data_IF_445224263069
#
_entry.id   IF_445224263069
#
_cell.length_a   1.000
_cell.length_b   1.000
_cell.length_c   1.000
_cell.angle_alpha   90.00
_cell.angle_beta   90.00
_cell.angle_gamma   90.00
#
_symmetry.space_group_name_H-M   'P 1'
#
loop_
_entity.id
_entity.type
_entity.pdbx_description
1 polymer ?
#
# COMPACT_ATOMS: atom_id res chain seq x y z
N UNK A 1 -0.78 4.71 -21.53
CA UNK A 1 -1.48 4.75 -21.00
C UNK A 1 -2.15 3.63 -19.90
N UNK A 2 -1.43 3.40 -18.41
CA UNK A 2 -1.67 2.57 -18.07
C UNK A 2 -3.26 2.83 -17.01
N UNK A 3 -4.62 1.88 -17.19
CA UNK A 3 -5.71 1.90 -16.22
C UNK A 3 -5.19 1.82 -14.97
N UNK A 4 -5.68 2.66 -13.63
CA UNK A 4 -4.81 1.99 -12.70
C UNK A 4 -6.37 1.12 -12.35
N UNK A 5 -5.92 0.19 -11.81
CA UNK A 5 -7.34 -1.03 -11.38
C UNK A 5 -8.31 -0.74 -11.60
N UNK A 6 -8.99 -1.43 -12.97
CA UNK A 6 -9.64 -2.06 -13.12
C UNK A 6 -10.29 -3.64 -12.64
N UNK A 7 -10.15 -3.23 -11.25
CA UNK A 7 -10.66 -4.51 -10.46
C UNK A 7 -11.96 -5.07 -11.28
N UNK A 8 -11.61 -5.97 -11.94
CA UNK A 8 -12.69 -7.05 -12.02
C UNK A 8 -13.08 -7.97 -10.71
N UNK A 9 -13.79 -7.18 -9.84
CA UNK A 9 -14.34 -7.72 -8.67
C UNK A 9 -14.56 -9.12 -8.65
N UNK A 10 -15.25 -9.40 -9.87
CA UNK A 10 -16.16 -11.19 -9.03
C UNK A 10 -15.44 -12.28 -9.56
N UNK A 11 -13.48 -12.05 -10.17
CA UNK A 11 -12.68 -13.01 -10.07
C UNK A 11 -11.46 -13.29 -9.52
N UNK A 12 -11.19 -11.83 -8.57
CA UNK A 12 -10.02 -11.63 -7.73
C UNK A 12 -10.40 -12.94 -6.61
N UNK A 13 -9.64 -13.80 -6.47
CA UNK A 13 -9.08 -14.36 -5.18
C UNK A 13 -9.13 -13.72 -3.92
N UNK A 14 -9.07 -13.91 -2.69
CA UNK A 14 -8.23 -13.25 -1.23
C UNK A 14 -7.00 -12.95 -1.31
N UNK A 15 -6.21 -14.17 -1.70
CA UNK A 15 -4.64 -14.49 -1.79
C UNK A 15 -3.98 -13.12 -2.60
N UNK A 16 -4.54 -13.07 -4.03
CA UNK A 16 -4.68 -11.71 -4.88
C UNK A 16 -4.75 -11.08 -4.25
N UNK A 17 -6.15 -10.39 -4.00
CA UNK A 17 -6.51 -9.42 -3.45
C UNK A 17 -5.64 -8.45 -2.70
N UNK A 18 -5.35 -9.63 -1.42
CA UNK A 18 -4.49 -8.71 -0.26
C UNK A 18 -2.86 -8.90 -1.25
N UNK A 19 -2.24 -9.73 -2.05
CA UNK A 19 -0.80 -9.65 -2.86
C UNK A 19 -0.56 -8.24 -3.29
N UNK A 20 -2.11 -7.40 -4.11
CA UNK A 20 -2.03 -6.57 -4.19
C UNK A 20 -2.34 -5.52 -3.48
N UNK A 21 -2.91 -5.50 -2.26
CA UNK A 21 -2.84 -4.69 -1.15
C UNK A 21 -1.55 -3.98 -0.79
N UNK A 22 -0.65 -5.31 -0.66
CA UNK A 22 1.03 -5.20 0.11
C UNK A 22 1.55 -4.27 -0.86
N UNK A 23 1.47 -4.32 -2.27
CA UNK A 23 2.09 -3.99 -3.78
C UNK A 23 1.89 -2.63 -3.44
N UNK A 24 0.34 -2.24 -3.52
CA UNK A 24 -0.20 -0.71 -3.42
C UNK A 24 1.38 0.13 -2.62
N UNK A 25 1.61 0.34 -1.05
CA UNK A 25 2.75 0.73 -0.46
C UNK A 25 3.98 0.72 -1.22
N UNK A 26 4.37 -0.07 -2.17
CA UNK A 26 5.48 -0.10 -2.55
C UNK A 26 5.26 1.14 -3.91
N UNK A 27 4.67 1.88 -4.20
CA UNK A 27 3.98 2.56 -5.29
C UNK A 27 4.60 4.30 -4.76
N UNK A 28 3.83 4.08 -3.46
CA UNK A 28 3.01 5.21 -2.93
C UNK A 28 4.60 6.06 -2.28
N UNK A 29 4.76 7.12 -2.92
CA UNK A 29 6.04 8.09 -2.92
C UNK A 29 5.51 9.49 -2.07
N UNK A 30 6.71 10.28 -1.09
CA UNK A 30 6.16 11.46 -0.49
C UNK A 30 6.46 12.54 -1.23
N UNK A 31 5.39 13.73 -1.91
CA UNK A 31 6.42 14.83 -1.77
C UNK A 31 6.69 15.47 -0.98
N UNK A 32 7.51 16.99 -1.42
CA UNK A 32 8.45 17.34 -0.78
C UNK A 32 7.12 18.60 0.17
N UNK A 33 6.16 18.56 0.37
CA UNK A 33 5.05 19.35 0.88
C UNK A 33 5.18 18.40 2.56
N UNK A 34 5.14 17.07 2.63
CA UNK A 34 5.75 16.56 3.60
C UNK A 34 6.71 16.59 4.51
N UNK A 35 7.58 17.82 3.65
CA UNK A 35 9.03 18.63 5.19
C UNK A 35 9.35 17.50 6.05
N UNK A 36 9.27 18.26 7.01
CA UNK A 36 10.06 17.65 8.38
C UNK A 36 9.68 16.41 8.74
N UNK A 37 8.31 15.92 7.96
CA UNK A 37 7.61 15.13 8.93
C UNK A 37 7.44 14.16 7.74
N UNK A 38 8.21 13.70 6.46
CA UNK A 38 8.06 12.43 5.53
C UNK A 38 8.95 11.66 6.15
N UNK A 39 9.55 11.45 6.76
CA UNK A 39 10.20 10.54 7.54
C UNK A 39 9.28 9.02 8.32
N UNK A 40 8.54 10.45 9.49
CA UNK A 40 7.43 10.01 10.16
C UNK A 40 6.41 9.09 9.46
N UNK A 41 5.90 9.93 8.20
CA UNK A 41 4.78 9.45 7.54
C UNK A 41 5.29 8.53 6.94
N UNK A 42 6.61 8.32 6.27
CA UNK A 42 7.13 7.37 5.75
C UNK A 42 6.82 5.66 6.73
N UNK A 43 7.70 5.73 7.86
CA UNK A 43 7.53 4.59 8.66
C UNK A 43 6.14 4.71 9.19
N UNK A 44 5.18 5.19 8.91
CA UNK A 44 3.57 5.09 9.46
C UNK A 44 3.37 4.28 8.16
N UNK A 45 3.45 4.39 6.84
CA UNK A 45 2.67 3.54 5.99
C UNK A 45 3.35 2.51 6.08
N UNK A 46 4.48 2.34 6.16
CA UNK A 46 5.15 1.29 6.81
C UNK A 46 5.11 0.09 7.73
N UNK A 47 4.52 0.88 8.84
CA UNK A 47 3.68 0.00 10.13
C UNK A 47 2.62 -0.60 9.83
N UNK A 48 1.76 0.30 8.69
CA UNK A 48 0.72 0.09 8.13
C UNK A 48 0.87 -1.44 7.67
N UNK A 49 1.63 -1.53 6.31
CA UNK A 49 2.48 -2.21 5.28
C UNK A 49 2.88 -4.00 5.88
N UNK A 50 3.17 -3.42 7.44
CA UNK A 50 3.53 -4.65 8.48
C UNK A 50 2.66 -5.71 9.35
N UNK A 51 1.47 -4.29 9.96
CA UNK A 51 0.43 -4.94 10.15
C UNK A 51 -0.45 -5.70 9.30
N UNK A 52 -0.54 -5.07 8.00
CA UNK A 52 -1.36 -6.13 6.67
C UNK A 52 -0.93 -7.84 6.77
N UNK A 53 0.57 -7.30 6.26
CA UNK A 53 1.47 -8.80 6.13
C UNK A 53 1.06 -9.56 7.14
N UNK A 54 1.48 -9.27 8.44
CA UNK A 54 1.43 -10.01 9.70
C UNK A 54 0.28 -10.69 9.74
N UNK A 55 -1.18 -9.87 9.67
CA UNK A 55 -2.16 -10.28 9.23
C UNK A 55 -2.62 -11.68 8.27
N UNK A 56 -2.03 -11.49 7.07
CA UNK A 56 -1.62 -12.32 5.81
C UNK A 56 -0.92 -13.65 6.18
N UNK A 57 0.20 -13.39 7.07
CA UNK A 57 0.50 -14.64 7.33
C UNK A 57 -0.13 -15.39 8.45
N UNK A 58 -0.29 -14.70 9.36
CA UNK A 58 -1.31 -15.65 10.79
C UNK A 58 -2.60 -15.99 10.30
N UNK A 59 -3.21 -15.82 9.11
CA UNK A 59 -4.32 -16.37 8.47
C UNK A 59 -4.53 -17.29 7.44
N UNK A 60 -2.56 -17.17 7.36
CA UNK A 60 -2.03 -18.60 5.90
C UNK A 60 -2.50 -18.32 4.51
N UNK A 61 -2.26 -16.99 4.12
CA UNK A 61 -3.23 -16.38 3.44
C UNK A 61 -2.92 -17.37 1.62
N UNK A 62 -2.10 -17.78 2.17
CA UNK A 62 -1.69 -18.17 0.25
C UNK A 62 -1.65 -19.86 0.72
N UNK A 63 -1.99 -20.05 1.02
CA UNK A 63 -1.76 -21.90 1.49
C UNK A 63 -3.04 -22.63 1.96
N UNK A 64 -4.57 -21.29 2.33
CA UNK A 64 -5.94 -21.43 2.51
C UNK A 64 -6.19 -22.34 2.24
N UNK A 65 -7.15 -23.69 2.83
CA UNK A 65 -8.51 -24.41 3.01
C UNK A 65 -10.02 -23.87 3.57
N UNK A 66 -9.85 -22.72 4.51
CA UNK A 66 -10.54 -21.82 5.08
C UNK A 66 -10.32 -20.50 5.70
N UNK A 67 -8.83 -19.97 5.64
CA UNK A 67 -8.13 -18.99 6.06
C UNK A 67 -7.76 -18.74 7.69
N UNK A 68 -7.28 -19.98 7.66
CA UNK A 68 -6.58 -19.37 9.24
C UNK A 68 -7.47 -20.09 10.80
N UNK A 69 -8.66 -20.42 10.14
CA UNK A 69 -9.72 -20.94 11.40
C UNK A 69 -10.61 -21.57 10.40
N UNK A 70 -10.30 -23.31 10.45
CA UNK A 70 -11.42 -24.32 9.37
C UNK A 70 -12.74 -24.09 9.56
N UNK A 71 -13.36 -23.60 10.67
CA UNK A 71 -14.56 -23.05 11.07
C UNK A 71 -14.88 -21.83 10.71
N UNK A 72 -14.06 -21.35 9.54
CA UNK A 72 -14.87 -19.94 9.25
C UNK A 72 -15.76 -20.39 8.20
N UNK A 73 -16.89 -19.65 8.29
CA UNK A 73 -17.79 -18.98 7.52
C UNK A 73 -17.80 -18.32 6.40
N UNK A 74 -18.65 -18.88 5.10
CA UNK A 74 -18.04 -18.31 3.64
C UNK A 74 -18.32 -16.28 3.96
N UNK A 75 -19.33 -16.23 5.21
CA UNK A 75 -19.45 -14.68 5.23
C UNK A 75 -18.58 -14.16 6.05
N UNK A 76 -17.79 -14.92 7.16
CA UNK A 76 -16.38 -14.38 7.01
C UNK A 76 -15.16 -14.10 6.18
N UNK A 77 -14.94 -14.92 5.47
CA UNK A 77 -13.99 -14.87 4.22
C UNK A 77 -14.40 -14.16 3.38
N UNK A 78 -15.83 -13.78 3.25
CA UNK A 78 -15.97 -12.99 2.23
C UNK A 78 -16.05 -11.28 2.73
N UNK A 79 -15.79 -10.99 4.08
CA UNK A 79 -15.95 -9.56 4.82
C UNK A 79 -14.78 -9.56 4.51
N UNK A 80 -13.96 -10.60 5.07
CA UNK A 80 -12.54 -10.34 4.40
C UNK A 80 -11.49 -10.31 3.02
N UNK A 81 -12.33 -10.51 2.50
CA UNK A 81 -12.30 -10.15 0.79
C UNK A 81 -12.93 -8.98 1.04
N UNK A 82 -13.86 -8.60 0.86
CA UNK A 82 -14.48 -7.24 0.35
C UNK A 82 -13.51 -5.77 1.15
N UNK A 83 -13.01 -6.01 2.47
CA UNK A 83 -12.28 -5.13 3.23
C UNK A 83 -10.83 -5.00 2.43
N UNK A 84 -10.11 -6.15 2.27
CA UNK A 84 -9.05 -5.87 1.22
C UNK A 84 -9.13 -5.11 -0.45
N UNK A 85 -10.70 -5.12 -1.07
CA UNK A 85 -10.50 -4.74 -2.38
C UNK A 85 -10.79 -3.35 -1.49
N UNK A 86 -12.00 -3.10 -0.70
CA UNK A 86 -12.24 -1.84 -0.11
C UNK A 86 -10.61 -1.00 -0.26
N UNK A 87 -9.57 -1.74 0.51
CA UNK A 87 -8.08 -0.95 0.39
C UNK A 87 -7.83 -0.65 -0.91
N UNK A 88 -7.88 -1.66 -1.37
CA UNK A 88 -7.68 -1.34 -3.27
C UNK A 88 -8.01 0.18 -3.83
N UNK A 89 -9.54 0.08 -3.20
CA UNK A 89 -10.46 1.67 -4.03
C UNK A 89 -9.62 2.48 -3.10
N UNK A 90 -9.38 1.97 -1.76
CA UNK A 90 -9.02 3.43 -1.15
C UNK A 90 -7.60 4.43 -1.91
N UNK A 91 -6.63 3.03 -2.32
CA UNK A 91 -5.84 3.29 -3.02
C UNK A 91 -5.56 3.88 -4.11
N UNK A 92 -6.76 3.66 -5.03
CA UNK A 92 -6.99 3.58 -6.31
C UNK A 92 -7.18 5.41 -6.24
N UNK A 93 -8.42 5.79 -5.64
CA UNK A 93 -9.06 6.86 -5.27
C UNK A 93 -7.55 7.93 -4.51
N UNK A 94 -6.83 7.70 -4.03
CA UNK A 94 -5.76 8.82 -3.50
C UNK A 94 -4.55 8.82 -4.47
N UNK A 95 -4.49 7.89 -5.45
CA UNK A 95 -3.21 7.75 -6.71
C UNK A 95 -4.81 8.54 -7.79
N UNK A 96 -5.93 8.65 -7.73
CA UNK A 96 -6.80 9.39 -8.76
C UNK A 96 -6.78 11.19 -8.28
N UNK A 97 -6.44 11.27 -7.03
CA UNK A 97 -6.23 12.50 -6.25
C UNK A 97 -4.76 12.86 -6.65
N UNK A 98 -3.90 12.04 -6.37
CA UNK A 98 -2.55 13.07 -6.59
C UNK A 98 -2.30 13.07 -8.47
N UNK A 99 -2.74 12.31 -9.06
CA UNK A 99 -2.70 12.96 -10.37
C UNK A 99 -3.20 13.70 -10.63
N UNK A 100 -4.54 13.85 -10.57
CA UNK A 100 -5.47 15.55 -10.20
C UNK A 100 -4.53 16.57 -9.55
N UNK A 101 -4.00 16.49 -9.00
CA UNK A 101 -3.33 17.59 -8.50
C UNK A 101 -1.99 17.57 -9.45
N UNK A 102 -1.28 16.71 -9.98
CA UNK A 102 -0.34 17.28 -11.25
C UNK A 102 -0.64 17.57 -12.27
N UNK A 103 -1.54 17.57 -12.67
CA UNK A 103 -2.55 18.39 -13.89
C UNK A 103 -2.87 19.48 -13.50
N UNK A 104 -3.26 19.88 -12.49
CA UNK A 104 -3.45 21.27 -11.97
C UNK A 104 -2.25 22.16 -11.09
N UNK A 105 -1.19 21.37 -10.95
CA UNK A 105 0.14 22.42 -10.42
C UNK A 105 0.62 23.41 -11.34
N UNK A 106 0.99 24.00 -10.60
CA UNK A 106 2.07 25.39 -11.54
C UNK A 106 3.29 25.33 -11.85
N UNK A 107 3.82 24.31 -10.61
CA UNK A 107 5.44 24.93 -10.61
C UNK A 107 5.91 23.27 -10.41
N UNK A 108 6.93 23.34 -10.51
CA UNK A 108 8.07 21.81 -10.72
C UNK A 108 8.16 21.51 -9.85
N UNK A 109 8.51 22.18 -8.36
CA UNK A 109 8.63 22.07 -7.24
C UNK A 109 7.85 21.89 -6.55
N UNK A 110 6.57 21.95 -6.60
CA UNK A 110 4.94 21.27 -6.25
C UNK A 110 5.30 19.95 -6.29
N UNK A 111 5.65 19.22 -7.48
CA UNK A 111 5.61 17.98 -8.20
C UNK A 111 6.70 16.84 -7.23
N UNK A 112 7.86 17.73 -6.80
CA UNK A 112 8.94 16.56 -6.66
C UNK A 112 8.56 15.88 -5.22
N UNK A 113 9.46 14.94 -5.51
CA UNK A 113 9.37 13.78 -4.33
C UNK A 113 10.58 13.04 -3.67
N UNK A 114 10.23 13.31 -2.01
CA UNK A 114 11.61 12.73 -1.55
C UNK A 114 11.71 11.47 -2.14
N UNK A 115 12.98 11.22 -1.64
CA UNK A 115 13.84 9.68 -2.03
C UNK A 115 14.43 9.43 -0.88
N UNK A 116 15.21 7.96 -0.94
CA UNK A 116 15.56 7.40 0.02
C UNK A 116 17.15 8.06 0.05
N UNK A 117 17.59 9.07 -0.32
CA UNK A 117 18.93 9.84 -0.34
C UNK A 117 18.71 11.34 0.44
N UNK A 118 17.00 11.81 0.59
CA UNK A 118 16.68 12.64 1.65
C UNK A 118 16.68 12.17 2.87
N UNK A 119 16.31 10.96 3.33
CA UNK A 119 16.22 10.52 4.59
C UNK A 119 17.17 10.29 5.44
N UNK A 120 17.56 10.11 6.97
CA UNK A 120 18.68 10.17 7.79
C UNK A 120 19.51 8.75 7.73
N UNK A 121 20.21 8.29 7.76
CA UNK A 121 20.58 6.63 7.03
C UNK A 121 20.10 5.81 8.45
N UNK A 122 19.62 5.74 9.42
CA UNK A 122 19.18 5.03 10.67
C UNK A 122 17.92 5.22 10.07
N UNK A 123 16.94 6.16 9.56
CA UNK A 123 15.71 5.71 9.17
C UNK A 123 15.59 4.44 7.81
N UNK A 124 17.11 4.95 6.89
CA UNK A 124 16.95 4.04 5.74
C UNK A 124 17.10 2.62 6.18
N UNK A 125 17.76 1.91 7.10
CA UNK A 125 18.03 0.88 7.42
C UNK A 125 17.01 0.09 8.61
N UNK A 126 15.93 1.36 8.82
CA UNK A 126 14.96 0.80 9.63
C UNK A 126 13.89 0.40 8.38
N UNK A 127 13.26 1.64 7.18
CA UNK A 127 12.40 1.21 6.03
C UNK A 127 13.22 -0.38 5.59
N UNK A 128 14.87 -0.22 5.21
CA UNK A 128 15.32 -1.19 4.67
C UNK A 128 14.52 -2.68 5.03
N UNK A 129 14.33 -2.44 6.68
CA UNK A 129 13.83 -3.97 7.75
C UNK A 129 12.58 -4.25 7.77
N UNK A 130 12.04 -3.20 7.59
CA UNK A 130 10.42 -2.89 7.46
C UNK A 130 9.97 -3.99 6.33
N UNK A 131 10.61 -3.27 4.87
CA UNK A 131 10.43 -3.74 3.88
C UNK A 131 10.44 -5.14 3.49
N UNK A 132 12.11 -5.69 3.68
CA UNK A 132 12.30 -6.56 4.30
C UNK A 132 11.72 -7.90 4.40
N UNK A 133 10.58 -7.82 5.99
CA UNK A 133 9.54 -7.98 6.67
C UNK A 133 8.71 -8.53 6.10
N UNK A 134 8.51 -7.57 5.02
CA UNK A 134 6.52 -7.40 4.45
C UNK A 134 7.03 -8.47 3.57
N UNK A 135 7.96 -8.18 2.10
CA UNK A 135 8.15 -9.41 1.31
C UNK A 135 8.66 -10.85 1.95
N UNK A 136 9.28 -11.05 2.88
CA UNK A 136 9.29 -12.06 3.89
C UNK A 136 7.74 -12.78 4.24
N UNK A 137 7.03 -12.02 4.73
CA UNK A 137 5.61 -12.35 4.66
C UNK A 137 4.76 -12.90 3.35
N UNK A 138 5.17 -12.12 2.46
CA UNK A 138 4.59 -11.93 0.99
C UNK A 138 4.95 -13.28 0.27
N UNK A 139 6.15 -14.10 0.79
CA UNK A 139 6.54 -15.22 -0.01
C UNK A 139 7.09 -14.62 -1.09
N UNK A 140 7.83 -13.62 -1.30
CA UNK A 140 8.57 -13.23 -2.53
C UNK A 140 7.39 -12.94 -3.72
N UNK A 141 6.23 -12.80 -3.65
CA UNK A 141 5.04 -12.88 -4.87
C UNK A 141 6.02 -11.72 -5.40
N UNK A 142 5.82 -11.95 -6.86
CA UNK A 142 5.95 -10.94 -7.90
C UNK A 142 5.39 -9.74 -7.90
N UNK A 143 5.79 -8.08 -7.43
CA UNK A 143 5.52 -6.99 -7.68
C UNK A 143 4.55 -6.94 -9.02
N UNK A 144 3.23 -6.82 -8.99
CA UNK A 144 2.51 -5.72 -9.68
C UNK A 144 3.61 -4.23 -10.39
N UNK A 145 4.48 -4.34 -11.85
CA UNK A 145 4.55 -3.28 -12.24
C UNK A 145 3.92 -2.15 -12.38
N UNK A 146 3.22 -1.68 -11.61
CA UNK A 146 2.85 -0.02 -11.73
C UNK A 146 3.26 1.07 -11.61
N UNK A 147 2.95 2.13 -11.70
CA UNK A 147 3.66 3.52 -11.94
C UNK A 147 3.38 4.05 -10.40
N UNK A 148 4.69 4.33 -9.66
CA UNK A 148 5.01 4.88 -8.74
C UNK A 148 4.40 6.81 -8.70
N UNK A 149 3.16 6.86 -7.83
CA UNK A 149 2.83 7.88 -7.52
C UNK A 149 2.92 8.63 -6.40
N UNK A 150 2.90 9.78 -5.98
CA UNK A 150 3.10 10.71 -4.65
C UNK A 150 1.83 11.66 -4.04
N UNK A 151 2.00 10.73 -2.60
CA UNK A 151 1.35 12.23 -1.79
C UNK A 151 1.66 13.15 -1.37
N UNK A 152 1.23 14.33 -1.77
CA UNK A 152 1.42 15.79 -1.79
C UNK A 152 1.13 16.20 -0.06
N UNK A 153 -0.13 15.46 -0.08
CA UNK A 153 -1.01 16.13 1.61
C UNK A 153 -1.21 15.01 2.74
N UNK A 154 -0.58 15.47 3.86
CA UNK A 154 -1.25 14.53 4.70
C UNK A 154 -2.25 13.85 4.95
N UNK A 155 -3.41 15.03 4.82
CA UNK A 155 -4.93 14.16 5.04
C UNK A 155 -5.15 13.08 4.33
N UNK A 156 -4.40 13.03 3.21
CA UNK A 156 -4.49 11.65 1.96
C UNK A 156 -3.80 10.75 2.56
N UNK A 157 -2.18 10.86 3.05
CA UNK A 157 -1.77 9.80 4.48
C UNK A 157 -2.37 9.37 5.07
N UNK A 158 -3.45 10.23 6.12
CA UNK A 158 -3.94 9.77 7.04
C UNK A 158 -5.40 8.87 6.60
N UNK A 159 -6.32 9.29 5.52
CA UNK A 159 -7.20 8.62 5.11
C UNK A 159 -6.99 7.45 4.87
N UNK A 160 -5.51 7.02 3.69
CA UNK A 160 -5.21 5.71 3.88
C UNK A 160 -4.80 5.14 5.33
N UNK A 161 -5.50 5.63 6.29
CA UNK A 161 -4.21 4.74 7.57
C UNK A 161 -4.93 4.32 8.63
N UNK A 162 -6.26 5.62 8.49
CA UNK A 162 -7.14 5.47 9.66
C UNK A 162 -8.76 4.60 9.24
#
# INVERSE_FOLDING_TARGET
>A
MAEPFSIVASAIGIASAFAACVDCFEYVQFGHHFGRDFQTSRLALDCARLRLTRWGESVNIYNDPKLGRQDATATEIQLAKDVLLQILVLFADTEGTAKKYNLTAKDSEDLSAYSTDDMDPKMVVLDSKMKGLAIQRQKKGRFLKLASWALYHRSSLKDLLE
#
